data_IF_575393118072
#
_entry.id   IF_575393118072
#
_cell.length_a   1.000
_cell.length_b   1.000
_cell.length_c   1.000
_cell.angle_alpha   90.00
_cell.angle_beta   90.00
_cell.angle_gamma   90.00
#
_symmetry.space_group_name_H-M   'P 1'
#
loop_
_entity.id
_entity.type
_entity.pdbx_description
1 polymer ?
#
# COMPACT_ATOMS: atom_id res chain seq x y z
N UNK A 1 24.18 -7.44 15.70
CA UNK A 1 22.39 -7.30 14.98
C UNK A 1 22.74 -8.35 13.59
N UNK A 2 21.87 -9.24 13.49
CA UNK A 2 21.73 -10.06 12.05
C UNK A 2 20.94 -9.82 11.69
N UNK A 3 20.77 -9.80 10.13
CA UNK A 3 19.97 -9.12 8.93
C UNK A 3 18.31 -9.61 8.77
N UNK A 4 17.58 -9.61 9.53
CA UNK A 4 16.29 -10.08 9.63
C UNK A 4 15.39 -9.84 8.12
N UNK A 5 15.40 -10.69 7.04
CA UNK A 5 14.77 -10.41 5.55
C UNK A 5 13.26 -10.57 6.22
N UNK A 6 12.47 -9.55 5.37
CA UNK A 6 11.38 -9.99 5.72
C UNK A 6 10.77 -11.40 4.67
N UNK A 7 9.84 -11.89 5.00
CA UNK A 7 9.10 -12.61 4.11
C UNK A 7 8.28 -12.34 2.87
N UNK A 8 8.00 -12.45 1.50
CA UNK A 8 7.01 -12.05 0.44
C UNK A 8 5.88 -11.20 1.24
N UNK A 9 5.07 -11.93 1.66
CA UNK A 9 3.85 -11.90 2.33
C UNK A 9 3.66 -10.59 3.60
N UNK A 10 5.40 -10.41 3.73
CA UNK A 10 5.24 -9.23 4.93
C UNK A 10 5.50 -7.45 4.39
N UNK A 11 6.08 -7.75 2.85
CA UNK A 11 6.47 -6.72 2.02
C UNK A 11 5.63 -5.87 1.67
N UNK A 12 4.25 -6.12 1.09
CA UNK A 12 3.28 -5.14 0.95
C UNK A 12 3.16 -4.27 2.10
N UNK A 13 2.83 -5.05 3.47
CA UNK A 13 2.54 -4.12 4.26
C UNK A 13 3.46 -3.07 5.00
N UNK A 14 4.91 -3.60 5.03
CA UNK A 14 6.01 -2.42 5.03
C UNK A 14 6.57 -1.38 4.61
N UNK A 15 5.89 -1.82 2.95
CA UNK A 15 6.15 -0.57 1.95
C UNK A 15 5.21 0.48 2.01
N UNK A 16 3.80 -0.10 2.91
CA UNK A 16 2.38 1.03 2.46
C UNK A 16 2.74 1.83 3.97
N UNK A 17 3.60 1.43 5.40
CA UNK A 17 4.00 2.31 6.07
C UNK A 17 4.08 3.45 5.64
N UNK A 18 5.30 3.45 4.81
CA UNK A 18 5.71 4.89 4.24
C UNK A 18 4.73 5.62 2.87
N UNK A 19 4.44 4.54 2.16
CA UNK A 19 4.42 4.94 0.16
C UNK A 19 2.87 5.87 0.96
N UNK A 20 1.92 5.38 1.69
CA UNK A 20 0.10 6.02 1.94
C UNK A 20 0.39 7.30 2.94
N UNK A 21 1.66 7.48 3.48
CA UNK A 21 1.69 8.70 4.66
C UNK A 21 2.14 10.07 3.19
N UNK A 22 2.79 9.67 2.19
CA UNK A 22 2.74 10.46 0.96
C UNK A 22 1.59 11.07 0.55
N UNK A 23 1.60 11.75 0.41
CA UNK A 23 0.54 13.03 0.01
C UNK A 23 0.22 12.66 -1.15
N UNK A 24 1.21 12.56 -2.40
CA UNK A 24 0.85 12.21 -3.57
C UNK A 24 0.91 10.46 -3.54
N UNK A 25 0.85 9.99 -2.23
CA UNK A 25 1.07 8.19 -2.44
C UNK A 25 2.32 7.73 -3.44
N UNK A 26 1.67 6.84 -4.07
CA UNK A 26 3.12 6.26 -4.78
C UNK A 26 2.71 5.30 -6.19
N UNK A 27 3.63 5.23 -6.96
CA UNK A 27 2.91 4.74 -7.98
C UNK A 27 3.69 2.93 -8.41
N UNK A 28 2.43 2.40 -8.95
CA UNK A 28 2.75 0.92 -8.74
C UNK A 28 3.91 0.15 -9.24
N UNK A 29 4.74 0.80 -10.24
CA UNK A 29 5.99 0.58 -10.56
C UNK A 29 7.18 0.66 -9.81
N UNK A 30 7.01 1.51 -8.45
CA UNK A 30 7.72 2.14 -7.58
C UNK A 30 7.73 0.78 -6.40
N UNK A 31 6.25 0.54 -6.52
CA UNK A 31 6.34 -1.03 -5.48
C UNK A 31 6.88 -2.05 -6.04
N UNK A 32 7.05 -2.25 -6.72
CA UNK A 32 8.05 -3.31 -7.52
C UNK A 32 9.10 -3.27 -7.29
N UNK A 33 9.62 -2.00 -8.02
CA UNK A 33 11.40 -1.49 -7.89
C UNK A 33 11.49 -1.92 -6.46
N UNK A 34 10.63 -1.68 -5.22
CA UNK A 34 11.27 -1.66 -4.22
C UNK A 34 11.03 -3.06 -3.54
N UNK A 35 9.97 -3.99 -3.73
CA UNK A 35 9.62 -5.17 -2.76
C UNK A 35 10.32 -6.19 -4.02
N UNK A 36 10.10 -6.14 -5.13
CA UNK A 36 10.19 -7.19 -6.52
C UNK A 36 9.12 -8.28 -6.20
N UNK A 37 7.86 -6.87 -5.92
CA UNK A 37 6.64 -8.12 -5.57
C UNK A 37 5.75 -7.38 -7.04
N UNK A 38 4.93 -8.14 -7.62
CA UNK A 38 3.86 -7.76 -8.82
C UNK A 38 2.57 -6.64 -8.21
N UNK A 39 2.61 -5.61 -8.87
CA UNK A 39 0.85 -5.08 -8.08
C UNK A 39 0.45 -5.65 -7.68
N UNK A 40 -0.28 -7.17 -8.51
CA UNK A 40 -1.18 -8.23 -8.18
C UNK A 40 -1.03 -8.50 -6.63
N UNK A 41 -0.47 -8.21 -5.80
CA UNK A 41 -0.51 -8.85 -4.53
C UNK A 41 -1.03 -7.60 -3.91
N UNK A 42 -1.14 -6.18 -3.98
CA UNK A 42 -1.68 -5.26 -3.83
C UNK A 42 -3.55 -5.09 -3.97
N UNK A 43 -4.06 -5.94 -5.05
CA UNK A 43 -5.04 -5.72 -5.85
C UNK A 43 -6.63 -6.59 -4.94
N UNK A 44 -6.02 -7.43 -3.94
CA UNK A 44 -7.37 -7.59 -2.96
C UNK A 44 -8.09 -6.22 -1.90
N UNK A 45 -6.41 -5.50 -1.15
CA UNK A 45 -6.57 -4.60 -0.44
C UNK A 45 -7.24 -3.47 -1.40
N UNK A 46 -6.66 -3.41 -2.25
CA UNK A 46 -6.65 -2.25 -3.12
C UNK A 46 -8.54 -2.06 -3.28
N UNK A 47 -9.13 -2.94 -4.04
CA UNK A 47 -10.40 -3.04 -4.03
C UNK A 47 -11.03 -2.58 -3.46
N UNK A 48 -10.87 -3.58 -1.80
CA UNK A 48 -11.24 -3.30 -0.75
C UNK A 48 -11.76 -1.70 -0.23
N UNK A 49 -10.26 -1.43 -0.28
CA UNK A 49 -10.17 -0.04 0.39
C UNK A 49 -10.32 1.30 -1.12
N UNK A 50 -10.73 0.94 -2.30
CA UNK A 50 -11.39 1.89 -3.11
C UNK A 50 -12.73 1.63 -3.40
N UNK A 51 -13.32 0.22 -2.92
CA UNK A 51 -14.56 0.46 -2.78
C UNK A 51 -15.21 1.01 -1.66
N UNK A 52 -14.00 1.25 -0.36
CA UNK A 52 -14.97 2.43 1.02
C UNK A 52 -14.53 3.62 0.42
N UNK A 53 -14.00 3.50 -0.39
CA UNK A 53 -13.39 5.38 -0.79
C UNK A 53 -12.46 5.44 0.32
N UNK A 54 -11.57 5.06 0.51
CA UNK A 54 -10.50 5.14 1.39
C UNK A 54 -9.29 5.48 0.61
N UNK A 55 -9.17 4.76 -0.48
CA UNK A 55 -8.26 4.92 -1.69
C UNK A 55 -8.20 5.50 -2.94
N UNK A 56 -7.74 6.36 -3.70
CA UNK A 56 -8.08 6.59 -5.18
C UNK A 56 -7.35 6.11 -5.88
N UNK A 57 -7.07 5.35 -6.95
CA UNK A 57 -6.62 4.88 -7.82
C UNK A 57 -6.67 5.82 -9.27
N UNK A 58 -5.19 6.88 -9.65
CA UNK A 58 -5.66 6.89 -11.12
C UNK A 58 -4.40 6.43 -12.00
N UNK A 59 -4.81 5.81 -13.00
CA UNK A 59 -4.32 4.68 -13.76
C UNK A 59 -3.27 4.08 -12.68
N UNK A 60 -2.01 4.31 -13.03
CA UNK A 60 -1.18 3.65 -12.17
C UNK A 60 -0.33 4.05 -10.77
N UNK A 61 -0.94 5.15 -10.34
CA UNK A 61 -0.64 5.56 -9.30
C UNK A 61 -2.47 5.40 -7.97
N UNK A 62 -1.40 5.00 -6.91
CA UNK A 62 -2.43 5.11 -5.89
C UNK A 62 -1.92 5.86 -4.33
N UNK A 63 -3.43 6.85 -4.29
CA UNK A 63 -3.03 7.40 -2.72
C UNK A 63 -4.20 7.33 -2.06
N UNK A 64 -3.80 7.64 -0.88
CA UNK A 64 -5.18 7.94 0.40
C UNK A 64 -6.01 9.04 -0.35
N UNK A 65 -7.04 8.97 0.10
CA UNK A 65 -8.22 9.77 0.04
C UNK A 65 -8.64 10.64 1.11
N UNK A 66 -9.25 11.70 1.44
CA UNK A 66 -9.15 12.41 2.31
C UNK A 66 -9.82 11.87 3.34
N UNK A 67 -10.57 10.70 2.92
CA UNK A 67 -11.50 9.98 4.23
C UNK A 67 -10.17 9.50 4.79
N UNK A 68 -9.23 8.30 3.80
CA UNK A 68 -8.50 7.48 4.37
C UNK A 68 -7.11 7.78 5.20
N UNK A 69 -7.20 9.25 4.61
CA UNK A 69 -5.98 9.70 5.56
C UNK A 69 -6.60 10.06 6.68
N UNK A 70 -7.68 10.18 7.13
CA UNK A 70 -8.10 10.52 8.28
C UNK A 70 -8.11 9.01 8.97
N UNK A 71 -8.15 7.68 8.53
CA UNK A 71 -8.00 6.65 8.81
C UNK A 71 -6.57 6.04 8.60
N UNK A 72 -6.19 6.61 8.28
CA UNK A 72 -4.95 5.99 7.86
C UNK A 72 -4.21 4.84 8.26
N UNK A 73 -4.63 4.29 9.82
CA UNK A 73 -3.74 3.58 10.62
C UNK A 73 -4.78 2.12 9.95
N UNK A 74 -6.24 2.40 9.95
CA UNK A 74 -7.17 1.36 9.42
C UNK A 74 -6.73 0.76 7.79
N UNK A 75 -5.90 1.88 6.97
CA UNK A 75 -5.75 1.56 5.89
C UNK A 75 -4.71 0.65 5.44
N UNK A 76 -3.32 0.68 6.28
CA UNK A 76 -2.39 0.19 6.38
C UNK A 76 -2.57 -1.31 6.94
N UNK A 77 -3.74 -1.50 8.20
CA UNK A 77 -3.69 -2.39 8.32
C UNK A 77 -4.42 -3.71 7.94
N UNK A 78 -5.36 -2.92 6.51
CA UNK A 78 -5.68 -4.05 5.67
C UNK A 78 -4.78 -4.38 4.70
N UNK A 79 -3.43 -4.08 4.62
CA UNK A 79 -1.87 -4.45 3.93
C UNK A 79 -1.62 -5.42 4.73
N UNK A 80 -1.70 -5.21 6.30
CA UNK A 80 -0.60 -6.50 7.02
C UNK A 80 -1.52 -7.90 7.21
N UNK A 81 -2.94 -7.92 6.82
CA UNK A 81 -3.37 -8.94 7.21
C UNK A 81 -3.57 -10.02 6.09
#
# INVERSE_FOLDING_TARGET
>A
VQPQWLADAEKPGEYMLNALRLNSGFALADYTARTGLPPTTLQPALDTLTARGLLLQEGTRVRASALGRRFLDSVITEFLA
#
